data_IF_226581362842
#
_entry.id   IF_226581362842
#
_cell.length_a   1.000
_cell.length_b   1.000
_cell.length_c   1.000
_cell.angle_alpha   90.00
_cell.angle_beta   90.00
_cell.angle_gamma   90.00
#
_symmetry.space_group_name_H-M   'P 1'
#
loop_
_entity.id
_entity.type
_entity.pdbx_description
1 polymer ?
#
# COMPACT_ATOMS: atom_id res chain seq x y z
N UNK A 1 0.46 -5.06 8.54
CA UNK A 1 -0.50 -4.03 9.39
C UNK A 1 0.21 -3.40 10.27
N UNK A 2 0.19 -3.81 11.99
CA UNK A 2 0.85 -3.48 12.87
C UNK A 2 2.35 -2.47 12.42
N UNK A 3 3.20 -3.55 12.45
CA UNK A 3 4.54 -2.83 12.24
C UNK A 3 4.41 -1.80 11.47
N UNK A 4 3.65 -1.72 10.42
CA UNK A 4 3.31 -0.61 9.20
C UNK A 4 2.82 0.55 9.92
N UNK A 5 1.76 0.52 11.03
CA UNK A 5 0.87 1.03 12.00
C UNK A 5 1.87 2.19 13.28
N UNK A 6 2.59 0.74 13.67
CA UNK A 6 3.35 1.45 14.75
C UNK A 6 4.62 2.37 14.16
N UNK A 7 5.52 1.80 13.01
CA UNK A 7 6.38 2.45 12.46
C UNK A 7 5.82 4.03 11.98
N UNK A 8 4.64 4.05 11.39
CA UNK A 8 3.72 5.59 11.16
C UNK A 8 3.54 6.56 12.06
N UNK A 9 3.63 6.23 13.75
CA UNK A 9 3.49 6.67 14.39
C UNK A 9 1.86 7.40 14.74
N UNK A 10 0.58 6.93 13.92
CA UNK A 10 -0.42 7.16 13.71
C UNK A 10 -1.23 6.88 14.76
N UNK A 11 -2.53 7.51 15.48
CA UNK A 11 -2.99 6.92 16.13
C UNK A 11 -4.01 5.54 15.69
N UNK A 12 -4.07 5.10 17.21
CA UNK A 12 -4.82 3.74 16.94
C UNK A 12 -6.23 3.50 16.05
N UNK A 13 -7.14 4.99 15.49
CA UNK A 13 -8.28 5.09 15.40
C UNK A 13 -8.19 5.06 13.82
N UNK A 14 -6.94 5.04 13.17
CA UNK A 14 -6.45 4.97 12.06
C UNK A 14 -6.06 3.17 11.46
N UNK A 15 -6.11 2.70 11.94
CA UNK A 15 -5.55 0.98 12.09
C UNK A 15 -5.79 0.51 10.63
N UNK A 16 -7.06 0.93 10.32
CA UNK A 16 -8.00 0.20 9.07
C UNK A 16 -6.83 0.66 7.47
N UNK A 17 -6.65 2.10 7.92
CA UNK A 17 -5.62 2.74 6.70
C UNK A 17 -4.90 1.56 6.78
N UNK A 18 -3.60 1.53 7.73
CA UNK A 18 -2.69 0.44 7.73
C UNK A 18 -3.18 -1.03 7.37
N UNK A 19 -4.05 -1.31 7.39
CA UNK A 19 -4.83 -2.88 7.00
C UNK A 19 -5.17 -3.14 5.59
N UNK A 20 -5.59 -1.88 4.91
CA UNK A 20 -5.75 -1.52 3.45
C UNK A 20 -4.20 -1.39 3.14
N UNK A 21 -3.44 -0.66 3.21
CA UNK A 21 -2.34 -0.31 2.64
C UNK A 21 -0.99 -1.83 2.50
N UNK A 22 -1.02 -2.78 4.03
CA UNK A 22 -0.44 -4.07 3.61
C UNK A 22 -1.02 -4.76 3.13
N UNK A 23 -2.67 -4.87 2.66
CA UNK A 23 -2.90 -5.59 1.69
C UNK A 23 -2.39 -5.42 0.24
N UNK A 24 -3.13 -3.99 0.20
CA UNK A 24 -2.75 -3.28 -1.34
C UNK A 24 -1.24 -3.86 -1.76
N UNK A 25 -0.13 -3.87 -0.79
CA UNK A 25 1.68 -3.82 -0.93
C UNK A 25 1.51 -5.67 -0.91
N UNK A 26 0.91 -6.01 0.00
CA UNK A 26 0.73 -8.00 -0.63
C UNK A 26 0.34 -8.38 -1.55
N UNK A 27 -0.94 -7.44 -2.16
CA UNK A 27 -0.91 -7.82 -3.60
C UNK A 27 -0.56 -7.91 -5.04
N UNK A 28 0.73 -6.65 -4.31
CA UNK A 28 1.66 -6.62 -5.10
C UNK A 28 2.51 -6.80 -5.33
N UNK A 29 3.08 -7.29 -4.32
CA UNK A 29 4.68 -8.19 -4.53
C UNK A 29 4.44 -9.48 -4.73
N UNK A 30 5.95 -9.62 -5.20
CA UNK A 30 5.89 -11.18 -5.89
C UNK A 30 6.50 -12.03 -5.09
N UNK A 31 5.41 -13.36 -5.19
CA UNK A 31 5.94 -14.03 -4.25
C UNK A 31 5.96 -15.51 -5.03
N UNK A 32 7.48 -16.42 -4.42
CA UNK A 32 7.96 -17.67 -4.51
C UNK A 32 6.77 -18.82 -5.27
N UNK A 33 5.84 -19.07 -4.29
CA UNK A 33 4.88 -19.59 -4.99
C UNK A 33 4.08 -19.19 -5.82
N UNK A 34 4.45 -18.31 -6.88
CA UNK A 34 3.60 -17.60 -7.76
C UNK A 34 4.42 -17.63 -9.27
N UNK A 35 5.70 -18.28 -8.84
CA UNK A 35 6.66 -17.96 -9.84
C UNK A 35 7.53 -16.59 -9.95
N UNK A 36 7.46 -15.79 -8.91
CA UNK A 36 7.79 -14.33 -8.74
C UNK A 36 6.71 -13.54 -9.26
N UNK A 37 5.48 -13.71 -9.25
CA UNK A 37 4.91 -12.94 -10.09
C UNK A 37 3.52 -12.26 -8.57
N UNK A 38 3.27 -11.60 -9.43
CA UNK A 38 2.11 -11.07 -8.14
C UNK A 38 0.92 -11.39 -7.60
N UNK A 39 -0.01 -11.20 -6.87
CA UNK A 39 -2.17 -11.92 -6.79
C UNK A 39 -2.05 -10.72 -7.91
N UNK A 40 -1.75 -9.51 -7.99
CA UNK A 40 -2.37 -8.33 -8.85
C UNK A 40 -2.15 -8.75 -10.44
N UNK A 41 -1.21 -9.32 -10.82
CA UNK A 41 -0.81 -9.74 -12.07
C UNK A 41 -1.56 -11.13 -12.47
N UNK A 42 -1.71 -12.30 -11.39
CA UNK A 42 -2.59 -13.38 -11.80
C UNK A 42 -3.89 -12.94 -11.55
N UNK A 43 -4.43 -12.15 -11.63
CA UNK A 43 -5.57 -11.49 -11.41
C UNK A 43 -6.29 -10.46 -12.82
N UNK A 44 -5.18 -10.31 -12.84
CA UNK A 44 -5.77 -8.88 -14.05
C UNK A 44 -4.63 -9.20 -15.37
N UNK A 45 -4.08 -10.29 -15.20
CA UNK A 45 -3.12 -10.35 -16.80
C UNK A 45 -2.08 -9.30 -16.95
N UNK A 46 -1.79 -8.15 -15.65
CA UNK A 46 -0.40 -6.49 -16.24
C UNK A 46 0.28 -6.96 -14.85
N UNK A 47 1.15 -6.58 -15.11
CA UNK A 47 2.54 -6.10 -14.20
C UNK A 47 1.76 -5.04 -13.63
N UNK A 48 1.50 -4.72 -12.36
CA UNK A 48 1.17 -3.42 -11.26
C UNK A 48 1.95 -2.58 -11.40
N UNK A 49 1.83 -1.36 -11.44
CA UNK A 49 2.68 0.00 -11.81
C UNK A 49 2.53 0.11 -9.76
N UNK A 50 3.57 0.71 -9.28
CA UNK A 50 4.19 0.43 -8.48
C UNK A 50 4.89 1.87 -8.17
N UNK A 51 5.00 3.04 -9.05
CA UNK A 51 5.62 4.31 -9.17
C UNK A 51 5.04 5.00 -8.21
N UNK A 52 3.56 4.65 -7.97
CA UNK A 52 2.66 5.79 -6.90
C UNK A 52 3.00 5.51 -5.24
N UNK A 53 3.67 4.32 -5.40
CA UNK A 53 4.02 4.14 -3.72
C UNK A 53 4.57 5.05 -2.96
N UNK A 54 4.53 5.27 -2.05
CA UNK A 54 5.10 5.91 -0.68
C UNK A 54 5.50 5.36 1.14
N UNK A 55 6.10 5.94 1.56
CA UNK A 55 6.05 5.03 3.02
C UNK A 55 4.67 5.46 3.63
N UNK A 56 4.29 4.71 4.08
CA UNK A 56 2.55 5.18 4.90
C UNK A 56 3.25 5.83 5.93
N UNK A 57 2.03 6.81 6.10
CA UNK A 57 2.50 7.76 7.12
C UNK A 57 3.29 9.24 6.97
N UNK A 58 3.61 9.03 4.97
CA UNK A 58 4.69 10.15 4.79
C UNK A 58 3.73 11.05 4.80
N UNK A 59 4.38 12.60 4.72
CA UNK A 59 3.36 13.58 4.40
C UNK A 59 3.11 13.49 3.17
N UNK A 60 1.82 14.61 3.20
CA UNK A 60 1.41 15.11 1.73
C UNK A 60 0.53 16.19 1.60
N UNK A 61 0.51 17.00 0.37
CA UNK A 61 0.17 17.85 0.02
C UNK A 61 -1.60 18.23 -0.32
N UNK A 62 -2.26 18.34 0.42
CA UNK A 62 -3.48 18.68 -0.41
C UNK A 62 -3.78 19.64 -1.13
N UNK A 63 -4.27 19.50 -2.25
CA UNK A 63 -4.62 20.49 -3.15
C UNK A 63 -5.87 21.00 -2.64
N UNK A 64 -5.63 22.58 -2.18
CA UNK A 64 -6.89 23.27 -2.04
C UNK A 64 -7.35 23.85 -3.20
N UNK A 65 -8.41 24.41 -3.41
CA UNK A 65 -8.81 24.72 -5.11
C UNK A 65 -8.68 26.43 -4.73
N UNK A 66 -8.28 27.05 -5.24
CA UNK A 66 -8.04 28.52 -4.68
C UNK A 66 -9.88 29.11 -5.50
N UNK A 67 -10.53 29.96 -4.54
CA UNK A 67 -12.00 29.92 -4.96
C UNK A 67 -11.92 30.86 -6.01
#
# INVERSE_FOLDING_TARGET
>A
AEAMHHEACIPQSWWEFATQQATHVYNRSPMDRLNWRTPFELLNGKQPDISHFRVFGCGAYVWLHPD
#
